data_IF_228981842196
#
_entry.id   IF_228981842196
#
_cell.length_a   1.000
_cell.length_b   1.000
_cell.length_c   1.000
_cell.angle_alpha   90.00
_cell.angle_beta   90.00
_cell.angle_gamma   90.00
#
_symmetry.space_group_name_H-M   'P 1'
#
loop_
_entity.id
_entity.type
_entity.pdbx_description
1 polymer ?
#
# COMPACT_ATOMS: atom_id res chain seq x y z
N UNK A 1 -12.86 -28.07 -27.85
CA UNK A 1 -11.73 -27.97 -26.99
C UNK A 1 -12.21 -27.46 -25.36
N UNK A 2 -11.75 -28.14 -24.34
CA UNK A 2 -11.75 -27.55 -23.26
C UNK A 2 -11.54 -26.15 -22.81
N UNK A 3 -12.12 -25.34 -22.59
CA UNK A 3 -11.48 -24.36 -21.61
C UNK A 3 -10.64 -24.60 -20.51
N UNK A 4 -9.54 -24.02 -20.67
CA UNK A 4 -8.86 -24.06 -19.22
C UNK A 4 -9.75 -23.52 -18.19
N UNK A 5 -9.65 -24.12 -17.43
CA UNK A 5 -10.38 -23.89 -15.44
C UNK A 5 -9.48 -22.27 -15.03
N UNK A 6 -8.51 -21.89 -15.60
CA UNK A 6 -8.49 -20.68 -15.50
C UNK A 6 -9.87 -19.31 -15.51
N UNK A 7 -9.89 -19.66 -17.08
CA UNK A 7 -10.81 -18.79 -17.96
C UNK A 7 -12.20 -19.23 -17.63
N UNK A 8 -12.90 -20.62 -16.93
CA UNK A 8 -13.95 -20.81 -16.74
C UNK A 8 -14.45 -20.72 -15.37
N UNK A 9 -13.17 -20.79 -14.48
CA UNK A 9 -13.68 -20.67 -13.35
C UNK A 9 -13.77 -19.58 -12.52
N UNK A 10 -15.60 -19.13 -12.29
CA UNK A 10 -15.57 -17.43 -11.85
C UNK A 10 -14.76 -16.88 -11.36
N UNK A 11 -14.30 -17.20 -10.19
CA UNK A 11 -13.12 -16.41 -9.12
C UNK A 11 -11.36 -16.30 -10.61
N UNK A 12 -11.18 -16.95 -10.68
CA UNK A 12 -9.96 -17.10 -11.55
C UNK A 12 -9.75 -16.60 -12.82
N UNK A 13 -11.15 -16.29 -13.49
CA UNK A 13 -11.50 -15.82 -14.33
C UNK A 13 -11.12 -14.57 -14.03
N UNK A 14 -11.86 -13.74 -12.95
CA UNK A 14 -11.44 -12.29 -12.65
C UNK A 14 -9.71 -11.96 -12.43
N UNK A 15 -8.74 -13.15 -11.72
CA UNK A 15 -7.32 -13.17 -11.63
C UNK A 15 -6.81 -12.97 -12.96
N UNK A 16 -7.33 -13.75 -13.60
CA UNK A 16 -6.90 -14.33 -15.39
C UNK A 16 -6.74 -12.55 -15.98
N UNK A 17 -8.12 -12.66 -16.10
CA UNK A 17 -8.23 -10.76 -16.64
C UNK A 17 -8.18 -10.04 -16.38
N UNK A 18 -7.40 -9.60 -15.01
CA UNK A 18 -6.90 -8.79 -14.43
C UNK A 18 -5.08 -8.87 -14.22
N UNK A 19 -4.45 -9.98 -14.26
CA UNK A 19 -3.25 -10.35 -13.28
C UNK A 19 -2.43 -11.26 -14.74
N UNK A 20 -2.91 -11.83 -15.60
CA UNK A 20 -2.33 -13.09 -15.85
C UNK A 20 -2.79 -13.10 -17.60
N UNK A 21 -3.67 -12.50 -17.97
CA UNK A 21 -3.70 -12.07 -20.04
C UNK A 21 -4.39 -11.11 -19.88
N UNK A 22 -3.62 -10.02 -18.79
CA UNK A 22 -3.92 -8.59 -19.27
C UNK A 22 -3.44 -8.12 -20.63
N UNK A 23 -4.50 -7.21 -21.31
CA UNK A 23 -3.75 -6.62 -22.38
C UNK A 23 -2.59 -5.60 -21.92
N UNK A 24 -1.44 -5.17 -22.21
CA UNK A 24 -0.73 -4.34 -21.24
C UNK A 24 -0.10 -3.87 -22.75
N UNK A 25 0.46 -2.62 -22.89
CA UNK A 25 0.82 -1.63 -23.78
C UNK A 25 2.45 -2.29 -23.94
N UNK A 26 3.01 -2.50 -25.10
CA UNK A 26 4.54 -3.04 -25.22
C UNK A 26 5.72 -2.15 -24.26
N UNK A 27 5.13 -0.86 -24.76
CA UNK A 27 6.23 0.58 -24.43
C UNK A 27 6.06 1.08 -22.62
N UNK A 28 4.97 0.20 -22.05
CA UNK A 28 5.52 0.99 -21.02
C UNK A 28 6.76 0.86 -19.93
N UNK A 29 6.98 2.29 -19.66
CA UNK A 29 8.34 2.41 -18.86
C UNK A 29 8.18 2.17 -17.25
N UNK A 30 9.48 2.30 -16.61
CA UNK A 30 9.75 1.79 -15.46
C UNK A 30 8.61 2.50 -14.20
N UNK A 31 8.06 3.95 -14.74
CA UNK A 31 7.20 4.31 -14.19
C UNK A 31 5.60 4.03 -13.94
N UNK A 32 5.09 3.07 -14.58
CA UNK A 32 4.39 2.03 -14.74
C UNK A 32 4.38 1.21 -13.14
N UNK A 33 5.76 1.26 -12.94
CA UNK A 33 5.53 0.01 -11.65
C UNK A 33 5.35 0.30 -9.88
N UNK A 34 5.36 1.93 -9.97
CA UNK A 34 4.78 2.73 -8.63
C UNK A 34 3.46 2.41 -8.95
N UNK A 35 2.50 1.43 -9.22
CA UNK A 35 0.78 1.56 -9.04
C UNK A 35 1.02 0.20 -8.51
N UNK A 36 1.93 -1.04 -8.90
CA UNK A 36 2.54 -1.87 -8.50
C UNK A 36 2.79 -2.35 -6.75
N UNK A 37 3.90 -1.13 -6.64
CA UNK A 37 4.57 -0.66 -5.70
C UNK A 37 3.57 -0.30 -4.72
N UNK A 38 2.74 0.84 -4.77
CA UNK A 38 1.48 0.87 -3.98
C UNK A 38 1.28 0.11 -3.28
N UNK A 39 0.59 -1.11 -4.24
CA UNK A 39 0.50 -2.24 -3.65
C UNK A 39 0.80 -2.87 -2.69
N UNK A 40 2.25 -2.66 -2.74
CA UNK A 40 2.71 -4.20 -2.23
C UNK A 40 2.79 -3.04 -0.87
N UNK A 41 3.30 -1.21 -0.84
CA UNK A 41 3.05 -1.00 0.11
C UNK A 41 1.96 -0.58 1.39
N UNK A 42 0.85 -0.84 0.88
CA UNK A 42 -0.28 -1.23 1.40
C UNK A 42 -0.44 -2.52 2.04
N UNK A 43 0.24 -3.55 1.76
CA UNK A 43 0.05 -5.31 2.17
C UNK A 43 0.72 -4.85 3.25
N UNK A 44 2.41 -4.46 3.23
CA UNK A 44 3.49 -4.38 3.98
C UNK A 44 2.40 -3.36 5.39
N UNK A 45 1.96 -2.00 4.80
CA UNK A 45 1.82 -1.29 6.12
C UNK A 45 0.44 -2.17 7.40
N UNK A 46 -0.26 -2.58 6.44
CA UNK A 46 -1.52 -3.44 7.36
C UNK A 46 -0.98 -4.75 7.45
N UNK A 47 0.00 -5.27 7.32
CA UNK A 47 0.99 -6.51 7.84
C UNK A 47 1.74 -6.06 9.03
N UNK A 48 2.32 -5.27 9.20
CA UNK A 48 3.19 -4.40 9.98
C UNK A 48 2.48 -4.17 10.83
N UNK A 49 1.44 -3.06 10.78
CA UNK A 49 0.51 -2.59 11.67
C UNK A 49 -0.41 -3.54 12.60
N UNK A 50 -0.96 -4.57 11.83
CA UNK A 50 -1.33 -5.69 12.65
C UNK A 50 -0.42 -6.13 13.81
N UNK A 51 0.87 -6.77 13.51
CA UNK A 51 1.37 -7.06 14.54
C UNK A 51 1.88 -5.81 15.73
N UNK A 52 1.98 -4.24 15.13
CA UNK A 52 2.19 -3.12 16.26
C UNK A 52 0.80 -3.10 17.12
N UNK A 53 -0.26 -3.40 16.69
CA UNK A 53 -1.41 -2.98 17.34
C UNK A 53 -1.78 -4.01 18.51
N UNK A 54 -0.91 -5.59 18.20
CA UNK A 54 -1.47 -6.69 19.06
C UNK A 54 -0.06 -6.10 20.90
N UNK A 55 0.87 -5.03 20.50
CA UNK A 55 1.60 -4.69 21.25
C UNK A 55 1.14 -3.28 22.07
N UNK A 56 0.77 -2.29 21.67
CA UNK A 56 0.03 -1.24 21.51
C UNK A 56 -1.13 -0.72 22.54
N UNK A 57 -0.69 0.27 23.05
CA UNK A 57 -1.54 0.64 24.38
C UNK A 57 -2.41 2.13 23.84
N UNK A 58 -3.35 2.48 23.65
CA UNK A 58 -4.07 3.58 23.24
C UNK A 58 -4.29 4.16 24.53
N UNK A 59 -3.65 4.64 25.74
CA UNK A 59 -3.98 5.06 27.02
C UNK A 59 -2.95 6.25 27.09
N UNK A 60 -3.27 7.34 27.03
CA UNK A 60 -2.02 8.44 26.91
C UNK A 60 -0.68 8.77 28.12
N UNK A 61 -0.73 7.60 28.89
CA UNK A 61 -0.40 7.35 30.12
C UNK A 61 0.79 6.50 29.61
N UNK A 62 0.35 5.69 28.60
CA UNK A 62 1.06 4.32 28.46
C UNK A 62 1.38 4.04 26.57
N UNK A 63 1.09 4.99 26.09
CA UNK A 63 1.20 5.17 24.33
C UNK A 63 2.60 5.29 24.27
N UNK A 64 3.38 6.11 24.56
CA UNK A 64 5.28 6.22 24.30
C UNK A 64 5.24 4.70 25.04
N UNK A 65 5.30 4.39 26.33
CA UNK A 65 5.96 3.22 27.24
C UNK A 65 5.60 2.01 26.02
N UNK A 66 4.66 1.55 25.73
CA UNK A 66 4.20 0.80 25.03
C UNK A 66 4.48 0.79 23.20
N UNK A 67 4.91 1.40 22.69
CA UNK A 67 5.79 1.75 21.54
C UNK A 67 7.21 1.38 21.80
N UNK A 68 7.62 2.26 23.26
CA UNK A 68 9.08 1.53 23.65
C UNK A 68 9.29 0.05 23.81
N UNK A 69 7.91 -0.88 24.42
CA UNK A 69 7.67 -2.09 24.98
C UNK A 69 8.48 -2.95 23.58
N UNK A 70 7.36 -2.48 22.61
CA UNK A 70 7.54 -3.24 21.22
C UNK A 70 8.97 -3.11 20.70
N UNK A 71 9.73 -1.75 20.93
CA UNK A 71 11.08 -1.89 20.35
C UNK A 71 11.94 -2.43 21.18
N UNK A 72 11.98 -3.15 22.21
CA UNK A 72 13.29 -3.13 23.02
C UNK A 72 12.50 -4.82 23.71
N UNK A 73 11.50 -4.78 23.81
CA UNK A 73 11.32 -6.29 24.71
C UNK A 73 10.43 -7.45 23.91
N UNK A 74 9.71 -6.96 22.72
CA UNK A 74 8.95 -7.54 21.80
C UNK A 74 9.97 -8.21 20.60
N UNK A 75 10.10 -9.84 20.17
CA UNK A 75 10.80 -10.00 19.28
C UNK A 75 10.72 -9.73 18.06
N UNK A 76 12.05 -9.32 17.50
CA UNK A 76 11.77 -8.35 16.50
C UNK A 76 10.66 -6.84 15.78
N UNK A 77 10.10 -6.44 17.31
CA UNK A 77 9.40 -5.54 17.13
C UNK A 77 10.31 -4.25 16.68
N UNK A 78 11.61 -3.92 16.90
CA UNK A 78 12.26 -3.04 16.73
C UNK A 78 12.16 -2.79 15.13
N UNK A 79 12.40 -4.07 14.35
CA UNK A 79 12.08 -4.15 13.07
C UNK A 79 10.81 -4.15 12.13
N UNK A 80 10.12 -4.59 13.37
CA UNK A 80 8.71 -4.60 12.57
C UNK A 80 8.12 -2.71 12.73
N UNK A 81 8.73 -2.39 13.68
CA UNK A 81 8.31 -0.89 14.28
C UNK A 81 8.89 0.29 12.70
N UNK A 82 10.31 -0.17 13.08
CA UNK A 82 11.32 0.60 11.60
C UNK A 82 10.56 0.33 10.17
N UNK A 83 10.11 -0.99 10.02
CA UNK A 83 9.50 -1.40 8.53
C UNK A 83 8.17 -0.26 8.87
N UNK A 84 7.30 -0.21 9.84
CA UNK A 84 6.04 0.03 9.14
C UNK A 84 6.61 2.00 9.09
N UNK A 85 7.12 2.38 10.08
CA UNK A 85 7.73 3.61 10.14
C UNK A 85 8.13 4.48 8.49
N UNK A 86 9.10 3.51 8.06
CA UNK A 86 9.70 3.90 6.99
C UNK A 86 8.89 3.26 6.07
N UNK A 87 8.51 2.33 5.67
CA UNK A 87 7.18 1.94 5.15
C UNK A 87 6.51 3.31 4.37
N UNK A 88 5.86 4.09 5.57
CA UNK A 88 4.54 5.10 5.39
C UNK A 88 5.71 6.17 4.32
N UNK A 89 7.27 6.37 4.94
CA UNK A 89 7.78 7.22 3.93
C UNK A 89 7.88 6.86 2.28
N UNK A 90 8.02 5.14 2.28
CA UNK A 90 8.11 5.04 0.83
C UNK A 90 6.96 5.09 0.43
N UNK A 91 6.00 4.85 0.69
CA UNK A 91 4.91 4.85 0.27
C UNK A 91 4.16 6.33 -0.34
N UNK A 92 4.14 6.93 0.36
CA UNK A 92 4.59 8.72 -0.14
C UNK A 92 5.30 8.71 -1.06
N UNK A 93 6.56 8.30 -1.29
CA UNK A 93 7.44 8.42 -2.08
C UNK A 93 7.02 7.97 -3.47
N UNK A 94 6.63 6.45 -3.63
CA UNK A 94 6.03 6.07 -4.59
C UNK A 94 4.36 6.86 -4.69
N UNK A 95 3.59 7.39 -4.36
CA UNK A 95 2.28 8.12 -4.44
C UNK A 95 2.88 9.51 -5.11
N UNK A 96 3.84 9.72 -4.71
CA UNK A 96 4.11 11.13 -5.46
C UNK A 96 4.88 10.78 -6.78
N UNK A 97 5.63 9.61 -7.54
CA UNK A 97 6.02 9.50 -8.25
C UNK A 97 5.21 8.51 -9.36
N UNK A 98 3.97 8.11 -8.35
CA UNK A 98 2.96 7.50 -9.46
C UNK A 98 1.68 8.76 -10.30
N UNK A 99 1.98 9.53 -9.05
CA UNK A 99 0.99 10.95 -9.63
C UNK A 99 1.60 12.10 -10.66
N UNK A 100 2.54 12.31 -10.27
CA UNK A 100 4.16 12.56 -10.89
C UNK A 100 3.97 12.11 -12.83
N UNK A 101 3.90 10.88 -12.82
CA UNK A 101 4.04 9.92 -14.06
C UNK A 101 2.35 10.38 -14.79
N UNK A 102 1.32 10.20 -14.04
CA UNK A 102 0.05 10.43 -14.18
C UNK A 102 0.07 12.09 -14.76
N UNK A 103 0.45 12.76 -14.49
CA UNK A 103 0.77 14.13 -14.94
C UNK A 103 1.39 14.11 -16.84
N UNK A 104 2.48 13.32 -16.48
CA UNK A 104 3.63 13.80 -17.04
C UNK A 104 3.23 13.37 -18.41
N UNK A 105 2.27 11.80 -18.50
CA UNK A 105 2.02 11.30 -19.43
C UNK A 105 0.38 11.52 -20.02
N UNK A 106 0.11 12.42 -19.18
CA UNK A 106 -1.78 12.85 -19.32
C UNK A 106 -2.67 11.72 -18.74
N UNK A 107 -2.00 10.76 -18.08
CA UNK A 107 -2.83 9.71 -17.63
C UNK A 107 -4.21 10.05 -16.80
N UNK A 108 -4.05 11.71 -16.35
CA UNK A 108 -5.55 12.41 -15.53
C UNK A 108 -6.86 12.10 -16.72
N UNK A 109 -6.41 12.06 -17.73
CA UNK A 109 -7.65 11.90 -19.07
C UNK A 109 -8.37 10.94 -18.48
N UNK A 110 -7.88 9.89 -18.24
CA UNK A 110 -9.01 8.91 -17.39
C UNK A 110 -9.58 9.36 -16.05
N UNK A 111 -10.60 10.09 -16.27
CA UNK A 111 -11.26 11.13 -14.93
C UNK A 111 -11.58 10.17 -14.06
N UNK A 112 -12.52 9.00 -13.86
CA UNK A 112 -12.49 8.23 -13.40
C UNK A 112 -11.59 7.49 -12.44
N UNK A 113 -10.08 7.05 -12.90
CA UNK A 113 -9.26 6.62 -12.48
C UNK A 113 -8.55 7.60 -11.88
N UNK A 114 -8.70 8.71 -12.21
CA UNK A 114 -7.74 9.95 -11.76
C UNK A 114 -8.56 10.16 -10.61
N UNK A 115 -9.87 10.32 -10.35
CA UNK A 115 -10.54 11.21 -8.94
C UNK A 115 -10.40 10.13 -7.72
N UNK A 116 -10.39 8.86 -8.23
CA UNK A 116 -10.46 7.73 -7.41
C UNK A 116 -9.04 7.56 -7.24
N UNK A 117 -7.98 7.68 -7.52
CA UNK A 117 -6.75 8.28 -6.98
C UNK A 117 -6.33 9.54 -5.87
N UNK A 118 -7.14 10.47 -6.61
CA UNK A 118 -7.57 12.07 -5.31
C UNK A 118 -8.23 11.00 -4.21
N UNK A 119 -9.06 10.89 -3.92
CA UNK A 119 -9.40 10.19 -3.05
C UNK A 119 -8.64 9.12 -1.80
N UNK A 120 -8.04 8.46 -2.95
CA UNK A 120 -6.78 7.32 -2.15
C UNK A 120 -5.70 8.40 -1.51
N UNK A 121 -5.05 9.29 -2.22
CA UNK A 121 -3.99 9.85 -1.46
C UNK A 121 -4.96 10.66 -0.45
N UNK A 122 -5.80 11.31 -0.27
CA UNK A 122 -6.31 11.89 0.74
C UNK A 122 -7.01 10.86 1.81
N UNK A 123 -7.13 9.50 1.94
CA UNK A 123 -7.20 8.72 2.81
C UNK A 123 -5.97 8.50 3.27
N UNK A 124 -4.48 7.68 2.80
CA UNK A 124 -3.43 7.64 2.49
C UNK A 124 -2.96 9.15 3.48
N UNK A 125 -2.91 10.22 3.21
CA UNK A 125 -2.71 11.67 4.40
C UNK A 125 -3.24 11.37 5.39
N UNK A 126 -5.07 10.82 5.53
CA UNK A 126 -5.46 11.04 6.97
C UNK A 126 -4.98 10.23 7.51
N UNK A 127 -4.72 9.20 7.31
CA UNK A 127 -3.77 7.33 7.66
C UNK A 127 -2.38 7.76 8.32
N UNK A 128 -1.78 7.93 7.47
CA UNK A 128 -0.37 8.56 7.99
C UNK A 128 -0.46 9.60 9.16
N UNK A 129 -1.22 10.89 9.00
CA UNK A 129 -1.26 11.78 10.06
C UNK A 129 -1.93 11.09 11.38
N UNK A 130 -3.03 10.68 11.62
CA UNK A 130 -3.33 9.77 11.99
C UNK A 130 -2.50 8.83 13.10
N UNK A 131 -1.44 7.98 12.41
CA UNK A 131 -0.83 7.17 12.94
C UNK A 131 0.26 7.39 13.91
N UNK A 132 0.74 8.77 12.91
CA UNK A 132 2.12 9.48 13.80
C UNK A 132 1.75 10.06 14.95
N UNK A 133 0.16 10.31 15.24
CA UNK A 133 0.51 10.84 16.64
C UNK A 133 -0.26 9.62 17.68
N UNK A 134 0.34 8.72 17.10
CA UNK A 134 0.12 6.83 18.25
C UNK A 134 1.52 7.34 18.99
N UNK A 135 2.56 7.22 18.54
CA UNK A 135 3.55 7.00 19.56
C UNK A 135 3.79 8.17 21.22
#
# INVERSE_FOLDING_TARGET
MIMNLRKTHPMMKIINNSFIDLPSPSNISAWWNFGSLLGICLILQIITGIFLAMHYSPNISLAFSSVAHITRDVQYGWLIRNMHANGASIFFMCIYLHIGRGLYYGSYLYKETWNTGVVLLLLIMATAFMGYVLP
#
